data_IF_720955731377
#
_entry.id   IF_720955731377
#
_cell.length_a   1.000
_cell.length_b   1.000
_cell.length_c   1.000
_cell.angle_alpha   90.00
_cell.angle_beta   90.00
_cell.angle_gamma   90.00
#
_symmetry.space_group_name_H-M   'P 1'
#
loop_
_entity.id
_entity.type
_entity.pdbx_description
1 polymer ?
#
# COMPACT_ATOMS: atom_id res chain seq x y z
N UNK A 1 4.69 -30.15 7.37
CA UNK A 1 3.00 -29.28 7.51
C UNK A 1 2.57 -28.01 8.25
N UNK A 2 2.67 -26.68 7.52
CA UNK A 2 2.57 -25.82 8.28
C UNK A 2 1.36 -25.49 8.69
N UNK A 3 1.22 -25.56 10.37
CA UNK A 3 0.16 -25.16 10.55
C UNK A 3 -0.58 -23.95 9.66
N UNK A 4 -1.81 -24.35 9.48
CA UNK A 4 -2.98 -23.65 8.20
C UNK A 4 -3.53 -22.13 9.04
N UNK A 5 -2.89 -21.63 10.02
CA UNK A 5 -2.62 -20.52 10.65
C UNK A 5 -1.86 -19.38 10.93
N UNK A 6 -0.25 -19.75 10.66
CA UNK A 6 0.73 -19.19 10.37
C UNK A 6 0.98 -18.49 9.30
N UNK A 7 1.22 -17.13 9.38
CA UNK A 7 1.49 -16.40 8.12
C UNK A 7 3.09 -16.99 7.43
N UNK A 8 3.30 -16.81 6.09
CA UNK A 8 4.40 -17.27 5.45
C UNK A 8 5.40 -16.08 5.95
N UNK A 9 6.49 -16.79 6.46
CA UNK A 9 6.94 -16.22 7.23
C UNK A 9 8.64 -15.36 6.22
N UNK A 10 8.37 -15.64 4.77
CA UNK A 10 9.17 -15.20 3.85
C UNK A 10 8.12 -13.99 3.40
N UNK A 11 6.83 -13.92 3.54
CA UNK A 11 5.47 -13.27 2.95
C UNK A 11 5.71 -11.49 3.78
N UNK A 12 5.66 -10.45 2.53
CA UNK A 12 5.67 -9.13 3.07
C UNK A 12 4.65 -9.05 3.93
N UNK A 13 4.59 -8.13 5.50
CA UNK A 13 3.60 -7.55 6.22
C UNK A 13 2.51 -6.60 5.20
N UNK A 14 3.31 -6.04 4.74
CA UNK A 14 2.86 -4.89 3.95
C UNK A 14 3.23 -4.80 2.22
N UNK A 15 2.48 -4.35 0.84
CA UNK A 15 3.01 -3.60 -0.36
C UNK A 15 2.36 -2.60 -0.72
N UNK A 16 3.20 -2.18 -1.00
CA UNK A 16 3.20 -0.65 -1.13
C UNK A 16 2.71 -0.21 -2.53
N UNK A 17 1.70 0.21 -3.00
CA UNK A 17 1.15 0.16 -3.89
C UNK A 17 1.06 1.87 -4.47
N UNK A 18 1.95 2.57 -5.59
CA UNK A 18 1.95 3.88 -5.70
C UNK A 18 1.87 3.92 -7.41
N UNK A 19 1.63 5.13 -8.05
CA UNK A 19 1.42 5.15 -9.84
C UNK A 19 3.04 5.78 -9.65
N UNK A 20 3.43 4.66 -10.87
CA UNK A 20 5.02 4.97 -11.14
C UNK A 20 5.08 5.72 -12.46
N UNK A 21 6.34 6.67 -12.55
CA UNK A 21 6.32 7.29 -13.74
C UNK A 21 6.47 6.33 -15.11
N UNK A 22 6.14 6.52 -16.25
CA UNK A 22 5.66 5.81 -17.10
C UNK A 22 7.03 5.57 -18.12
N UNK A 23 7.60 4.21 -17.66
CA UNK A 23 9.37 4.47 -18.29
C UNK A 23 9.54 4.31 -19.53
N UNK A 24 8.19 4.38 -20.33
CA UNK A 24 8.32 4.95 -21.98
C UNK A 24 8.61 6.27 -21.91
N UNK A 25 8.48 7.12 -21.40
CA UNK A 25 8.60 8.44 -21.29
C UNK A 25 9.85 9.25 -20.15
N UNK A 26 10.85 8.05 -19.70
CA UNK A 26 11.94 8.72 -18.80
C UNK A 26 13.49 8.70 -19.96
N UNK A 27 13.03 9.72 -20.06
CA UNK A 27 15.10 10.07 -20.98
C UNK A 27 15.83 10.29 -19.78
N UNK A 28 16.37 9.76 -18.89
CA UNK A 28 17.12 10.15 -17.77
C UNK A 28 17.35 8.94 -16.94
N UNK A 29 18.45 9.49 -15.59
CA UNK A 29 18.68 8.26 -14.80
C UNK A 29 17.94 8.10 -14.01
N UNK A 30 17.25 7.18 -13.41
CA UNK A 30 15.94 6.59 -12.38
C UNK A 30 16.04 8.00 -11.62
N UNK A 31 16.90 8.61 -11.00
CA UNK A 31 17.07 9.00 -9.68
C UNK A 31 16.23 10.56 -8.54
N UNK A 32 15.28 10.61 -9.46
CA UNK A 32 14.33 11.45 -8.72
C UNK A 32 12.90 11.85 -8.48
N UNK A 33 11.95 10.58 -9.33
CA UNK A 33 11.14 10.66 -9.67
C UNK A 33 9.85 10.48 -8.09
N UNK A 34 10.63 9.23 -7.77
CA UNK A 34 10.44 8.28 -6.50
C UNK A 34 10.80 8.44 -5.35
N UNK A 35 11.70 9.38 -5.03
CA UNK A 35 12.74 9.78 -3.67
C UNK A 35 11.87 9.83 -2.70
N UNK A 36 10.59 10.22 -2.39
CA UNK A 36 9.61 10.47 -1.44
C UNK A 36 9.08 9.30 -1.04
N UNK A 37 8.58 8.77 -2.39
CA UNK A 37 7.98 6.91 -2.13
C UNK A 37 9.44 6.39 -1.53
N UNK A 38 10.12 6.29 -1.78
CA UNK A 38 11.46 5.30 -1.40
C UNK A 38 11.37 5.79 0.31
N UNK A 39 11.65 7.24 0.39
CA UNK A 39 11.56 7.44 1.47
C UNK A 39 10.21 7.10 3.01
N UNK A 40 9.07 7.11 2.28
CA UNK A 40 8.22 6.86 2.88
C UNK A 40 8.23 5.21 2.97
N UNK A 41 9.09 3.97 2.36
CA UNK A 41 9.21 3.13 1.94
C UNK A 41 9.62 2.48 3.36
N UNK A 42 10.78 3.47 2.89
CA UNK A 42 11.98 3.07 4.33
C UNK A 42 11.41 2.99 5.68
N UNK A 43 10.73 4.14 6.01
CA UNK A 43 10.58 5.00 7.26
C UNK A 43 9.44 4.01 7.80
N UNK A 44 8.76 3.10 7.01
CA UNK A 44 7.37 2.76 7.11
C UNK A 44 7.66 1.28 7.33
N UNK A 45 8.53 0.99 6.56
CA UNK A 45 9.70 -0.59 6.69
C UNK A 45 9.92 -0.56 8.08
N UNK A 46 10.58 0.29 8.75
CA UNK A 46 11.29 0.04 9.83
C UNK A 46 10.47 0.44 11.13
N UNK A 47 9.21 1.01 10.99
CA UNK A 47 8.54 1.05 11.93
C UNK A 47 7.49 0.07 12.06
N UNK A 48 7.33 -0.72 11.33
CA UNK A 48 6.49 -2.22 10.89
C UNK A 48 7.32 -3.34 11.32
N UNK A 49 8.41 -3.34 11.24
CA UNK A 49 9.48 -4.12 11.73
C UNK A 49 9.38 -4.29 12.82
N UNK A 50 9.64 -3.00 14.01
CA UNK A 50 9.59 -2.95 15.04
C UNK A 50 8.43 -2.87 15.85
N UNK A 51 7.19 -2.85 15.29
CA UNK A 51 5.85 -2.96 16.17
C UNK A 51 5.50 -4.92 15.93
N UNK A 52 5.73 -5.45 14.67
CA UNK A 52 5.14 -6.54 14.19
C UNK A 52 6.10 -7.70 14.56
N UNK A 53 7.33 -7.19 14.72
CA UNK A 53 8.67 -8.41 14.67
C UNK A 53 8.67 -9.09 13.26
N UNK A 54 9.37 -8.80 12.54
CA UNK A 54 9.70 -9.42 11.08
C UNK A 54 11.64 -10.34 11.59
N UNK A 55 10.69 -11.80 11.10
CA UNK A 55 12.39 -12.61 11.18
C UNK A 55 13.72 -12.06 10.54
N UNK A 56 14.76 -12.15 10.83
CA UNK A 56 15.86 -11.47 10.92
C UNK A 56 15.95 -12.04 9.40
N UNK A 57 16.62 -11.12 8.05
CA UNK A 57 16.93 -10.98 7.02
C UNK A 57 15.31 -11.12 5.49
N UNK A 58 14.07 -10.77 6.56
CA UNK A 58 12.85 -10.64 6.23
C UNK A 58 12.60 -9.11 5.79
N UNK A 59 12.05 -8.93 4.81
CA UNK A 59 11.87 -7.30 4.67
C UNK A 59 10.31 -7.62 5.25
N UNK A 60 10.01 -6.35 5.86
CA UNK A 60 8.54 -6.54 6.27
C UNK A 60 7.54 -5.97 4.91
N UNK A 61 8.14 -4.91 4.48
CA UNK A 61 7.56 -3.90 3.19
C UNK A 61 7.51 -4.43 1.35
N UNK A 62 7.08 -4.54 1.16
CA UNK A 62 7.27 -4.94 -0.60
C UNK A 62 6.88 -3.70 -1.45
N UNK A 63 8.04 -3.09 -1.87
CA UNK A 63 8.15 -1.33 -3.16
C UNK A 63 8.34 -1.97 -4.00
N UNK A 64 7.34 -2.02 -5.12
CA UNK A 64 8.08 -2.08 -6.56
C UNK A 64 8.80 -1.05 -7.09
N UNK A 65 10.55 -0.88 -7.01
CA UNK A 65 11.06 0.19 -7.23
C UNK A 65 11.47 -0.11 -8.88
N UNK A 66 11.03 -0.77 -9.43
CA UNK A 66 10.84 -0.95 -11.25
C UNK A 66 12.16 -1.20 -11.52
N UNK A 67 13.32 -1.98 -10.96
CA UNK A 67 14.61 -2.40 -10.88
C UNK A 67 14.73 -3.76 -12.53
N UNK A 68 13.74 -4.55 -12.17
CA UNK A 68 13.38 -5.30 -12.73
C UNK A 68 12.83 -4.89 -14.27
N UNK A 69 13.33 -6.31 -15.33
CA UNK A 69 12.65 -6.23 -16.68
C UNK A 69 12.10 -7.14 -16.55
N UNK A 70 11.23 -7.13 -17.35
CA UNK A 70 10.87 -8.46 -18.08
C UNK A 70 9.62 -9.55 -17.20
N UNK A 71 9.85 -10.93 -17.19
CA UNK A 71 8.53 -11.63 -16.92
C UNK A 71 8.87 -12.12 -15.51
N UNK A 72 10.41 -11.86 -15.17
CA UNK A 72 10.80 -12.29 -13.29
C UNK A 72 10.24 -10.72 -12.71
N UNK A 73 10.48 -10.04 -13.04
CA UNK A 73 9.46 -8.82 -12.44
C UNK A 73 8.06 -8.97 -11.81
N UNK A 74 7.56 -9.24 -13.19
CA UNK A 74 6.16 -9.07 -13.59
C UNK A 74 5.82 -10.81 -11.84
N UNK A 75 6.34 -11.19 -11.71
CA UNK A 75 6.14 -12.38 -11.01
C UNK A 75 6.45 -12.40 -9.70
N UNK A 76 7.65 -11.42 -9.64
CA UNK A 76 8.05 -11.22 -7.72
C UNK A 76 7.15 -10.25 -7.79
N UNK A 77 6.27 -9.23 -8.63
CA UNK A 77 4.86 -8.24 -8.24
C UNK A 77 4.00 -9.26 -7.92
N UNK A 78 3.54 -10.64 -8.54
CA UNK A 78 2.22 -11.08 -8.19
C UNK A 78 2.57 -11.83 -7.20
N UNK A 79 3.79 -12.16 -6.82
CA UNK A 79 4.09 -13.36 -5.39
C UNK A 79 4.03 -12.26 -4.49
N UNK A 80 4.35 -10.78 -4.53
CA UNK A 80 4.09 -10.12 -3.10
C UNK A 80 2.61 -9.32 -3.21
N UNK A 81 1.99 -8.89 -3.91
CA UNK A 81 0.92 -8.31 -3.82
C UNK A 81 -0.42 -10.37 -3.60
N UNK A 82 0.11 -11.53 -4.32
CA UNK A 82 -0.07 -12.45 -3.55
C UNK A 82 -0.39 -13.33 -2.71
N UNK A 83 0.50 -12.40 -2.03
CA UNK A 83 1.18 -13.27 -0.18
C UNK A 83 0.54 -11.94 0.78
N UNK A 84 1.30 -11.01 0.83
CA UNK A 84 1.45 -9.85 1.28
C UNK A 84 -0.12 -9.61 2.46
N UNK A 85 -0.32 -8.95 3.29
CA UNK A 85 -1.23 -9.14 4.72
C UNK A 85 -1.55 -7.80 4.48
N UNK A 86 -1.36 -6.81 4.18
CA UNK A 86 -1.74 -5.35 4.01
C UNK A 86 -1.66 -5.10 2.32
N UNK A 87 -2.13 -4.46 1.95
CA UNK A 87 -2.03 -3.12 0.94
C UNK A 87 -1.96 -1.62 1.32
N UNK A 88 -1.08 -1.44 1.25
CA UNK A 88 -1.05 0.16 1.37
C UNK A 88 -1.13 0.88 -0.15
N UNK A 89 -1.96 1.94 -0.47
CA UNK A 89 -2.04 2.64 -1.61
C UNK A 89 -1.81 4.18 -1.52
N UNK A 90 -1.38 4.24 -2.25
CA UNK A 90 -0.59 6.21 -2.62
C UNK A 90 -1.60 6.70 -3.29
N UNK A 91 -2.77 7.03 -2.79
CA UNK A 91 -4.08 7.66 -4.12
C UNK A 91 -3.30 9.03 -4.22
N UNK A 92 -3.52 8.89 -5.63
CA UNK A 92 -3.41 10.36 -6.15
C UNK A 92 -3.75 9.91 -7.52
N UNK A 93 -4.02 11.48 -8.22
CA UNK A 93 -4.77 11.38 -9.35
C UNK A 93 -3.79 10.25 -10.68
N UNK A 94 -2.73 9.96 -11.25
CA UNK A 94 -1.91 9.19 -11.75
C UNK A 94 -2.06 7.92 -11.24
N UNK A 95 -2.68 7.12 -10.08
CA UNK A 95 -2.81 6.31 -9.50
C UNK A 95 -4.23 6.02 -10.15
N UNK A 96 -4.91 7.04 -9.89
CA UNK A 96 -6.28 6.24 -9.85
C UNK A 96 -6.99 6.32 -11.61
N UNK A 97 -6.34 7.00 -12.28
CA UNK A 97 -7.02 7.28 -13.28
C UNK A 97 -6.25 6.79 -14.77
N UNK A 98 -4.53 6.48 -14.18
CA UNK A 98 -3.78 6.11 -15.35
C UNK A 98 -3.22 5.39 -14.91
N UNK A 99 -2.33 4.73 -13.95
CA UNK A 99 -1.73 3.70 -13.42
C UNK A 99 -2.43 2.08 -13.60
N UNK A 100 -2.20 1.55 -14.92
CA UNK A 100 -2.99 0.21 -15.59
C UNK A 100 -2.52 -0.84 -14.42
N UNK A 101 -1.42 -0.38 -13.90
CA UNK A 101 -0.83 -2.28 -12.43
C UNK A 101 -1.41 -1.27 -11.44
N UNK A 102 -1.77 0.16 -11.17
CA UNK A 102 -2.31 0.31 -9.42
C UNK A 102 -3.66 -0.56 -9.81
N UNK A 103 -4.61 -0.55 -10.72
CA UNK A 103 -5.51 -1.39 -11.02
C UNK A 103 -5.54 -2.89 -10.89
N UNK A 104 -4.64 -3.06 -11.62
CA UNK A 104 -4.69 -5.06 -11.19
C UNK A 104 -3.79 -5.29 -10.01
N UNK A 105 -3.06 -4.42 -9.59
CA UNK A 105 -2.53 -4.92 -7.76
C UNK A 105 -3.74 -5.27 -7.30
N UNK A 106 -4.60 -3.84 -7.30
CA UNK A 106 -5.86 -3.82 -6.49
C UNK A 106 -6.72 -5.01 -6.63
N UNK A 107 -6.98 -5.21 -7.42
CA UNK A 107 -7.85 -6.20 -8.08
C UNK A 107 -7.61 -7.77 -7.81
N UNK A 108 -6.47 -8.01 -8.02
CA UNK A 108 -5.10 -9.07 -7.45
C UNK A 108 -5.44 -9.02 -6.15
N UNK A 109 -5.47 -8.11 -5.22
CA UNK A 109 -5.94 -8.15 -3.94
C UNK A 109 -6.85 -8.04 -3.27
N UNK A 110 -7.99 -7.89 -4.14
CA UNK A 110 -9.46 -7.90 -3.44
C UNK A 110 -10.32 -9.05 -3.85
N UNK A 111 -9.51 -9.85 -4.65
CA UNK A 111 -9.78 -11.66 -5.25
C UNK A 111 -9.45 -12.27 -3.65
N UNK A 112 -8.29 -12.18 -2.67
CA UNK A 112 -7.93 -13.10 -1.84
C UNK A 112 -8.91 -13.03 -0.63
N UNK A 113 -9.24 -14.08 -0.20
CA UNK A 113 -10.06 -14.14 1.09
C UNK A 113 -9.03 -13.27 2.50
N UNK A 114 -10.39 -12.84 3.14
CA UNK A 114 -9.82 -12.21 4.76
C UNK A 114 -10.93 -12.98 5.37
N UNK A 115 -9.97 -13.58 6.22
CA UNK A 115 -10.56 -13.89 7.35
C UNK A 115 -9.99 -13.11 8.64
N UNK A 116 -10.55 -13.42 9.91
CA UNK A 116 -11.06 -12.54 10.78
C UNK A 116 -10.06 -13.23 11.83
N UNK A 117 -8.99 -12.70 12.52
CA UNK A 117 -8.22 -13.02 13.18
C UNK A 117 -9.21 -13.02 14.70
N UNK A 118 -9.25 -14.39 15.59
CA UNK A 118 -9.67 -14.39 16.64
C UNK A 118 -11.30 -14.26 16.79
N UNK A 119 -12.23 -14.49 15.59
CA UNK A 119 -13.47 -14.61 15.40
C UNK A 119 -13.76 -13.32 16.42
N UNK A 120 -13.32 -12.13 15.50
CA UNK A 120 -13.67 -10.66 15.64
C UNK A 120 -14.62 -10.54 14.63
N UNK A 121 -16.03 -10.04 15.11
CA UNK A 121 -16.89 -9.72 14.06
C UNK A 121 -16.81 -9.23 12.81
N UNK A 122 -16.92 -8.89 12.20
CA UNK A 122 -16.46 -8.53 10.79
C UNK A 122 -16.77 -7.00 10.99
N UNK A 123 -15.30 -6.13 11.18
CA UNK A 123 -15.34 -4.75 11.27
C UNK A 123 -15.67 -3.71 9.84
N UNK A 124 -15.62 -2.71 9.65
CA UNK A 124 -15.64 -1.92 8.79
C UNK A 124 -14.16 -1.72 7.96
N UNK A 125 -13.45 -2.48 8.52
CA UNK A 125 -11.87 -2.34 8.53
C UNK A 125 -11.55 -3.03 7.34
N UNK A 126 -10.81 -2.38 6.18
CA UNK A 126 -9.90 -3.87 5.43
C UNK A 126 -8.73 -3.90 5.42
N UNK A 127 -8.54 -4.73 4.90
CA UNK A 127 -6.81 -5.11 4.51
C UNK A 127 -6.40 -4.25 3.50
N UNK A 128 -6.86 -3.21 2.92
CA UNK A 128 -6.57 -2.30 2.24
C UNK A 128 -6.60 -1.08 3.04
N UNK A 129 -5.34 -0.29 2.77
CA UNK A 129 -4.97 1.15 3.54
C UNK A 129 -4.96 2.00 2.83
N UNK A 130 -5.55 2.94 1.87
CA UNK A 130 -6.07 4.18 1.54
C UNK A 130 -5.06 5.39 1.76
N UNK A 131 -3.69 5.57 1.69
CA UNK A 131 -3.36 6.66 2.07
C UNK A 131 -3.58 8.08 0.75
N UNK A 132 -3.75 8.89 1.19
CA UNK A 132 -4.16 10.51 0.69
C UNK A 132 -2.62 10.85 0.31
N UNK A 133 -2.17 10.35 -0.56
CA UNK A 133 -0.59 10.81 -1.47
C UNK A 133 -0.25 12.32 -1.95
N UNK A 134 -1.58 13.16 -2.78
CA UNK A 134 -1.51 13.92 -3.42
C UNK A 134 -2.73 14.03 -3.45
N UNK A 135 -3.49 15.66 -3.12
CA UNK A 135 -4.42 15.92 -3.62
C UNK A 135 -5.16 15.63 -4.60
N UNK A 136 -6.32 15.40 -5.29
CA UNK A 136 -7.15 15.51 -6.31
C UNK A 136 -8.94 15.74 -6.22
N UNK A 137 -9.17 16.30 -7.18
CA UNK A 137 -10.51 16.89 -7.50
C UNK A 137 -11.36 16.39 -7.60
N UNK A 138 -11.27 14.96 -8.37
CA UNK A 138 -12.24 13.74 -9.13
C UNK A 138 -12.79 13.07 -7.95
N UNK A 139 -14.15 12.77 -8.35
CA UNK A 139 -14.70 11.54 -7.75
C UNK A 139 -13.69 10.09 -7.69
N UNK A 140 -14.12 9.81 -6.55
CA UNK A 140 -13.21 8.22 -6.40
C UNK A 140 -13.95 7.10 -7.14
N UNK A 141 -13.04 6.39 -8.39
CA UNK A 141 -14.19 5.11 -8.40
C UNK A 141 -14.37 4.21 -7.34
N UNK A 142 -15.33 3.72 -8.09
CA UNK A 142 -16.49 3.17 -7.40
C UNK A 142 -15.68 2.07 -6.25
N UNK A 143 -15.27 0.56 -6.72
CA UNK A 143 -14.12 -0.17 -5.73
C UNK A 143 -13.30 0.51 -4.77
N UNK A 144 -12.90 1.91 -4.85
CA UNK A 144 -11.56 2.88 -4.24
C UNK A 144 -12.75 3.36 -3.07
N UNK A 145 -13.90 4.26 -3.60
CA UNK A 145 -14.34 4.43 -2.60
C UNK A 145 -15.73 3.85 -1.66
N UNK A 146 -15.40 2.48 -1.87
CA UNK A 146 -16.28 1.24 -0.61
C UNK A 146 -14.88 1.00 0.40
N UNK A 147 -13.99 1.55 0.05
CA UNK A 147 -13.02 1.14 1.04
C UNK A 147 -12.44 2.68 1.86
N UNK A 148 -12.22 2.58 3.29
CA UNK A 148 -12.04 3.84 3.98
C UNK A 148 -10.87 4.11 3.79
N UNK A 149 -10.89 5.80 3.48
CA UNK A 149 -9.68 6.56 3.68
C UNK A 149 -8.77 6.26 5.06
N UNK A 150 -7.76 6.69 4.94
CA UNK A 150 -6.82 6.11 6.32
C UNK A 150 -6.53 8.06 6.57
N UNK A 151 -7.04 8.08 7.72
CA UNK A 151 -7.23 9.38 8.52
C UNK A 151 -6.31 9.25 9.76
N UNK A 152 -5.40 9.85 10.27
CA UNK A 152 -4.31 9.87 11.23
C UNK A 152 -5.22 10.43 12.22
N UNK A 153 -5.41 9.84 13.45
CA UNK A 153 -6.25 9.92 14.79
C UNK A 153 -5.19 10.17 15.71
N UNK A 154 -5.32 11.14 16.76
CA UNK A 154 -4.30 11.60 17.85
C UNK A 154 -3.32 11.50 17.62
N UNK A 155 -3.16 12.34 16.84
CA UNK A 155 -2.12 13.55 16.75
C UNK A 155 -1.64 14.53 17.76
N UNK A 156 -0.49 14.93 17.83
CA UNK A 156 -0.66 15.96 19.34
C UNK A 156 -1.32 16.95 18.84
N UNK A 157 -1.60 18.04 17.37
CA UNK A 157 -2.48 19.41 17.08
C UNK A 157 -3.29 18.94 15.85
N UNK A 158 -4.62 19.41 16.04
CA UNK A 158 -5.73 19.37 15.76
C UNK A 158 -4.87 19.76 13.55
N UNK A 159 -4.78 20.62 13.82
CA UNK A 159 -4.34 20.95 12.42
C UNK A 159 -3.43 20.03 11.63
N UNK A 160 -2.64 19.20 12.64
CA UNK A 160 -2.27 18.39 11.67
C UNK A 160 -2.47 17.44 10.65
N UNK A 161 -4.07 16.84 10.98
CA UNK A 161 -4.81 16.17 10.40
C UNK A 161 -5.70 17.00 9.32
N UNK A 162 -5.57 18.04 9.22
CA UNK A 162 -6.10 19.27 8.46
C UNK A 162 -5.22 19.93 7.36
N UNK A 163 -4.25 19.70 7.64
CA UNK A 163 -2.89 19.81 6.87
C UNK A 163 -2.40 18.50 5.88
N UNK A 164 -2.67 17.00 6.56
CA UNK A 164 -2.26 15.96 5.45
C UNK A 164 -3.44 15.97 4.47
N UNK A 165 -4.89 16.05 5.28
CA UNK A 165 -5.91 16.54 4.05
C UNK A 165 -6.20 17.31 2.93
N UNK A 166 -5.45 18.65 3.55
CA UNK A 166 -4.95 19.79 2.13
C UNK A 166 -3.99 19.41 1.38
N UNK A 167 -2.55 18.69 1.77
CA UNK A 167 -1.51 18.84 1.07
C UNK A 167 -1.24 17.41 0.53
N UNK A 168 -1.85 16.38 0.89
CA UNK A 168 -1.29 14.84 0.91
C UNK A 168 -0.25 14.59 1.93
N UNK A 169 0.01 13.56 2.00
CA UNK A 169 1.74 12.65 2.23
C UNK A 169 2.63 13.45 1.93
N UNK A 170 2.54 13.66 0.39
CA UNK A 170 3.84 13.96 -0.01
C UNK A 170 4.04 15.49 -0.25
N UNK A 171 2.90 16.19 -0.22
CA UNK A 171 2.90 17.85 0.54
C UNK A 171 3.55 17.99 1.62
N UNK A 172 2.72 17.32 2.80
CA UNK A 172 4.27 17.24 3.76
C UNK A 172 5.15 17.46 3.80
N UNK A 173 5.78 15.78 3.23
CA UNK A 173 6.98 15.70 3.23
C UNK A 173 7.81 16.64 2.18
N UNK A 174 7.51 17.17 1.48
CA UNK A 174 8.13 18.36 0.31
C UNK A 174 8.49 19.59 1.22
N UNK A 175 7.61 20.21 2.28
CA UNK A 175 7.41 21.30 2.66
C UNK A 175 8.44 21.06 3.76
N UNK A 176 8.82 20.80 4.24
CA UNK A 176 9.95 20.25 5.19
C UNK A 176 9.19 20.01 6.66
N UNK A 177 7.94 19.94 6.92
CA UNK A 177 6.92 19.48 7.65
C UNK A 177 6.77 18.34 8.41
N UNK A 178 8.48 17.62 8.63
CA UNK A 178 8.63 16.61 9.15
C UNK A 178 8.25 16.24 10.62
N UNK A 179 8.04 16.73 11.64
CA UNK A 179 7.46 16.06 12.46
C UNK A 179 5.84 15.51 12.40
N UNK A 180 5.52 16.21 11.83
CA UNK A 180 4.12 16.35 10.74
C UNK A 180 3.81 14.44 10.44
N UNK A 181 4.97 14.68 9.42
CA UNK A 181 5.31 13.37 8.20
C UNK A 181 5.73 12.28 8.89
N UNK A 182 6.76 12.43 10.38
CA UNK A 182 7.21 11.48 11.17
C UNK A 182 5.92 10.65 11.90
N UNK A 183 5.17 11.89 12.50
CA UNK A 183 3.95 11.09 13.10
C UNK A 183 2.93 10.72 12.79
N UNK A 184 2.45 11.03 10.96
CA UNK A 184 1.18 10.54 10.28
C UNK A 184 2.27 9.03 9.93
N UNK A 185 3.22 8.87 9.64
CA UNK A 185 3.93 7.83 9.21
C UNK A 185 3.56 6.62 10.58
N UNK A 186 4.21 7.28 11.99
CA UNK A 186 3.85 6.15 12.77
C UNK A 186 2.40 6.01 12.51
N UNK A 187 1.30 6.44 12.60
CA UNK A 187 0.19 6.53 12.99
C UNK A 187 -0.48 5.13 11.27
N UNK A 188 0.55 5.37 10.59
CA UNK A 188 0.23 4.22 9.44
C UNK A 188 0.47 3.20 10.22
N UNK A 189 1.78 3.57 10.18
CA UNK A 189 2.71 1.78 10.86
C UNK A 189 1.94 0.90 11.91
N UNK A 190 1.22 1.81 12.76
CA UNK A 190 0.06 1.20 13.90
C UNK A 190 -1.12 1.00 13.15
N UNK A 191 -1.33 1.25 12.02
CA UNK A 191 -2.56 0.70 11.39
C UNK A 191 -2.57 -0.32 10.29
N UNK A 192 -1.00 -0.48 10.42
CA UNK A 192 -0.76 -2.29 9.88
C UNK A 192 -0.80 -2.68 10.81
N UNK A 193 -0.21 -2.83 11.49
CA UNK A 193 0.06 -3.76 12.91
C UNK A 193 -1.10 -4.38 13.17
N UNK A 194 -2.14 -3.14 13.87
CA UNK A 194 -3.46 -3.17 14.03
C UNK A 194 -4.60 -4.10 12.80
N UNK A 195 -4.53 -3.97 11.36
CA UNK A 195 -5.04 -4.96 10.64
C UNK A 195 -4.71 -5.71 10.64
N UNK A 196 -2.99 -6.43 10.34
CA UNK A 196 -2.38 -7.57 10.49
C UNK A 196 -2.80 -8.36 11.55
N UNK A 197 -2.53 -7.46 12.88
CA UNK A 197 -3.28 -8.69 14.18
C UNK A 197 -4.65 -8.88 13.89
N UNK A 198 -5.28 -7.98 13.25
CA UNK A 198 -7.10 -8.75 12.96
C UNK A 198 -7.01 -9.32 12.16
N UNK A 199 -6.80 -8.89 10.73
CA UNK A 199 -7.16 -10.03 9.61
C UNK A 199 -6.44 -10.77 9.40
N UNK A 200 -6.49 -11.50 8.64
CA UNK A 200 -5.49 -12.67 7.49
C UNK A 200 -5.89 -12.22 6.26
N UNK A 201 -5.10 -12.13 5.49
CA UNK A 201 -5.67 -12.27 4.11
C UNK A 201 -4.74 -13.76 3.22
N UNK A 202 -5.93 -14.48 2.89
CA UNK A 202 -5.37 -16.12 2.75
C UNK A 202 -4.28 -15.73 1.25
N UNK A 203 -3.10 -16.07 1.65
CA UNK A 203 -2.24 -15.86 0.19
C UNK A 203 -2.82 -16.68 -1.76
N UNK A 204 -3.01 -16.11 -2.60
CA UNK A 204 -2.94 -15.98 -3.73
C UNK A 204 -2.81 -15.53 -4.95
N UNK A 205 -1.24 -16.26 -5.53
CA UNK A 205 -0.78 -15.69 -6.36
C UNK A 205 -1.29 -16.04 -8.14
N UNK A 206 -1.45 -15.17 -8.56
CA UNK A 206 -1.55 -15.17 -9.86
C UNK A 206 -0.55 -15.95 -10.94
N UNK A 207 -0.85 -16.88 -11.53
CA UNK A 207 -0.18 -17.52 -12.47
C UNK A 207 0.00 -16.63 -13.72
N UNK A 208 -0.62 -15.29 -13.64
CA UNK A 208 -0.18 -14.31 -15.00
C UNK A 208 -1.01 -13.20 -14.44
N UNK A 209 -1.14 -11.59 -15.49
CA UNK A 209 -2.21 -11.11 -15.16
C UNK A 209 -3.44 -10.85 -16.27
N UNK A 210 -3.85 -11.85 -16.87
CA UNK A 210 -4.33 -12.07 -17.82
C UNK A 210 -5.61 -12.04 -17.10
N UNK A 211 -6.73 -11.30 -17.35
CA UNK A 211 -8.58 -11.78 -16.70
C UNK A 211 -8.39 -10.43 -15.69
N UNK A 212 -6.96 -9.62 -15.29
CA UNK A 212 -7.43 -8.60 -14.08
C UNK A 212 -7.74 -7.36 -14.70
N UNK A 213 -8.12 -7.01 -14.10
CA UNK A 213 -8.98 -5.50 -14.40
C UNK A 213 -7.48 -4.55 -14.46
N UNK A 214 -7.88 -3.66 -15.59
CA UNK A 214 -6.59 -2.95 -16.16
C UNK A 214 -7.07 -1.62 -15.88
N UNK A 215 -8.20 -0.71 -15.22
CA UNK A 215 -8.91 0.24 -15.02
C UNK A 215 -9.31 0.16 -13.53
N UNK A 216 -9.66 1.31 -12.59
CA UNK A 216 -10.82 1.26 -11.80
C UNK A 216 -12.08 1.86 -11.97
N UNK A 217 -12.10 2.14 -13.15
CA UNK A 217 -13.48 2.51 -14.12
C UNK A 217 -14.53 1.67 -14.90
N UNK A 218 -13.60 0.41 -15.15
CA UNK A 218 -14.33 -0.62 -15.81
C UNK A 218 -15.41 -1.33 -15.14
N UNK A 219 -16.68 -1.20 -15.21
CA UNK A 219 -18.06 -2.08 -15.12
C UNK A 219 -18.95 -0.81 -14.85
N UNK A 220 -19.62 -0.63 -15.67
CA UNK A 220 -21.23 -0.21 -15.82
C UNK A 220 -21.94 -0.87 -16.09
#
# INVERSE_FOLDING_TARGET
MTDPTVDDPGAPVFFLSYSRPDRSRSVGPPREANRNVNRLFDDLSELVNELIGSPVGAEPGFLDVGRGGGEHWQKTILQAIGTCQVMVVLLSYPYLFHSRWCAMEWDLFTRRRIVSRHGLAPGAESAIVPVLWTPFEQPLPKPVAEVNMFIPTGLPDEDWTARYLSDGLLGVARTGQNAIYDAIVWKLAMHIQRVHGRYRVEPAVADGIEGLRTSFTEGT
#
